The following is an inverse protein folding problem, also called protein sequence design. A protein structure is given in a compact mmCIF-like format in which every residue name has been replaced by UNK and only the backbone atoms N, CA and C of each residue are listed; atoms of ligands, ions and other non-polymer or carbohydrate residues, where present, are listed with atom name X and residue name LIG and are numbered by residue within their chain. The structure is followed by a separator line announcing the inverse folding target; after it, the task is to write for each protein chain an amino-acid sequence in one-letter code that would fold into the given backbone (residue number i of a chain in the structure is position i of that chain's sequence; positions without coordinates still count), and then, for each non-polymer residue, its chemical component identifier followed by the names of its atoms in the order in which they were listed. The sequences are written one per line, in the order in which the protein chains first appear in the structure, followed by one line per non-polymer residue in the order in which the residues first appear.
data_IF_782820943347
#
_entry.id   IF_782820943347
#
_cell.length_a   1.000
_cell.length_b   1.000
_cell.length_c   1.000
_cell.angle_alpha   90.00
_cell.angle_beta   90.00
_cell.angle_gamma   90.00
#
_symmetry.space_group_name_H-M   'P 1'
#
loop_
_entity.id
_entity.type
_entity.pdbx_description
1 polymer ?
#
# COMPACT_ATOMS: atom_id res chain seq x y z
N UNK A 1 -15.72 -3.20 30.76
CA UNK A 1 -16.15 -4.43 29.73
C UNK A 1 -14.63 -4.92 29.75
N UNK A 2 -13.73 -5.62 29.78
CA UNK A 2 -12.44 -6.12 29.76
C UNK A 2 -12.15 -6.56 28.55
N UNK A 3 -11.80 -6.13 28.09
CA UNK A 3 -11.36 -7.14 26.32
C UNK A 3 -10.30 -8.06 27.02
N UNK A 4 -10.55 -9.37 27.03
CA UNK A 4 -9.85 -10.36 27.66
C UNK A 4 -8.35 -10.38 26.34
N UNK A 5 -7.52 -9.82 26.32
CA UNK A 5 -5.99 -10.28 25.79
C UNK A 5 -5.75 -11.26 25.28
N UNK A 6 -6.41 -11.71 23.90
CA UNK A 6 -6.80 -13.55 23.33
C UNK A 6 -5.19 -13.95 22.78
N UNK A 7 -4.78 -12.65 22.95
CA UNK A 7 -3.14 -13.26 22.67
C UNK A 7 -2.38 -12.61 23.60
N UNK A 8 -1.69 -13.40 24.22
CA UNK A 8 -0.36 -12.54 25.54
C UNK A 8 0.81 -12.08 24.90
N UNK A 9 0.57 -11.34 25.19
CA UNK A 9 1.92 -10.14 24.92
C UNK A 9 3.16 -10.37 24.57
N UNK A 10 3.43 -10.99 26.28
CA UNK A 10 4.87 -11.27 26.34
C UNK A 10 5.30 -12.47 25.29
N UNK A 11 3.98 -13.49 24.94
CA UNK A 11 4.54 -14.73 24.48
C UNK A 11 4.03 -14.83 22.79
N UNK A 12 3.31 -13.68 22.49
CA UNK A 12 2.84 -13.74 21.52
C UNK A 12 3.69 -13.12 20.43
N UNK A 13 3.47 -13.36 18.71
CA UNK A 13 4.34 -12.88 17.99
C UNK A 13 4.59 -11.56 17.98
N UNK A 14 5.66 -10.56 17.83
CA UNK A 14 6.23 -9.50 18.00
C UNK A 14 6.41 -8.89 16.74
N UNK A 15 4.73 -8.39 16.32
CA UNK A 15 4.46 -7.51 14.80
C UNK A 15 5.06 -6.09 14.61
N UNK A 16 5.62 -6.08 13.65
CA UNK A 16 6.02 -5.08 12.65
C UNK A 16 5.27 -3.99 12.27
N UNK A 17 5.74 -2.99 12.08
CA UNK A 17 4.68 -1.86 10.72
C UNK A 17 3.30 -1.95 11.30
N UNK A 18 3.27 -1.77 12.78
CA UNK A 18 1.46 -1.08 13.39
C UNK A 18 0.71 -2.63 13.42
N UNK A 19 1.25 -3.88 12.42
CA UNK A 19 0.23 -5.13 13.15
C UNK A 19 0.01 -5.52 14.83
N UNK A 20 -0.70 -6.42 14.94
CA UNK A 20 -1.33 -6.73 15.96
C UNK A 20 -1.37 -8.58 15.93
N UNK A 21 -1.20 -9.26 17.01
CA UNK A 21 -1.10 -10.35 17.26
C UNK A 21 -2.60 -11.00 16.43
N UNK A 22 -2.55 -12.28 15.91
CA UNK A 22 -3.48 -12.73 15.54
C UNK A 22 -4.66 -13.22 16.14
N UNK A 23 -5.69 -13.13 16.64
CA UNK A 23 -6.52 -13.97 17.69
C UNK A 23 -6.73 -15.14 17.47
N UNK A 24 -6.79 -15.76 16.07
CA UNK A 24 -6.98 -17.02 16.07
C UNK A 24 -5.82 -17.75 15.97
N UNK A 25 -4.35 -17.14 16.08
CA UNK A 25 -3.30 -17.41 15.87
C UNK A 25 -1.84 -16.95 16.31
N UNK A 26 -1.79 -16.95 17.84
CA UNK A 26 -1.06 -15.79 18.51
C UNK A 26 0.34 -15.99 18.12
N UNK A 27 1.07 -16.74 17.06
CA UNK A 27 2.07 -16.98 16.40
C UNK A 27 2.92 -15.78 15.07
N UNK A 28 1.31 -15.71 14.61
CA UNK A 28 1.13 -14.57 13.62
C UNK A 28 0.84 -13.54 13.87
N UNK A 29 0.70 -12.33 12.87
CA UNK A 29 0.25 -10.84 12.98
C UNK A 29 -0.64 -10.65 11.78
N UNK A 30 -1.87 -10.01 12.17
CA UNK A 30 -2.64 -9.06 11.25
C UNK A 30 -2.18 -7.75 11.17
N UNK A 31 -1.75 -7.91 9.58
CA UNK A 31 -0.98 -6.73 8.89
C UNK A 31 -1.56 -5.67 8.22
N UNK A 32 -1.60 -4.18 8.52
CA UNK A 32 -1.98 -3.01 7.84
C UNK A 32 -1.89 -3.45 6.63
N UNK A 33 -2.95 -3.04 5.75
CA UNK A 33 -3.04 -2.79 3.96
C UNK A 33 -1.31 -2.37 3.75
N UNK A 34 -0.80 -3.54 2.57
CA UNK A 34 0.44 -3.11 1.54
C UNK A 34 1.33 -3.62 2.80
N UNK A 35 1.62 -3.99 3.92
CA UNK A 35 2.45 -5.26 4.24
C UNK A 35 1.82 -6.67 4.62
N UNK A 36 2.84 -7.80 4.96
CA UNK A 36 2.59 -8.99 4.68
C UNK A 36 3.86 -9.89 5.53
N UNK A 37 3.79 -11.27 5.39
CA UNK A 37 4.08 -11.91 6.23
C UNK A 37 3.81 -12.42 7.81
N UNK A 38 4.32 -13.06 8.24
CA UNK A 38 4.05 -13.51 10.03
C UNK A 38 3.85 -12.72 10.40
N UNK A 39 5.08 -11.51 10.45
CA UNK A 39 5.47 -10.55 11.11
C UNK A 39 5.11 -9.31 10.75
N UNK A 40 4.23 -8.87 9.80
CA UNK A 40 4.06 -7.59 8.82
C UNK A 40 5.69 -7.09 8.38
N UNK A 41 6.49 -7.83 7.49
CA UNK A 41 7.87 -7.56 7.64
C UNK A 41 7.96 -7.38 6.31
N UNK A 42 7.15 -8.53 5.20
CA UNK A 42 7.74 -8.31 4.14
C UNK A 42 6.32 -7.59 3.50
N UNK A 43 6.96 -7.87 1.85
CA UNK A 43 5.80 -7.58 1.08
C UNK A 43 4.44 -8.32 0.83
N UNK A 44 3.13 -8.29 1.05
CA UNK A 44 2.19 -9.13 1.07
C UNK A 44 2.05 -9.44 -0.46
N UNK A 45 1.96 -10.93 -0.96
CA UNK A 45 2.15 -11.35 -1.65
C UNK A 45 0.64 -11.95 -2.15
N UNK A 46 0.20 -10.72 -2.79
CA UNK A 46 -1.19 -10.40 -3.57
C UNK A 46 -1.53 -10.67 -5.01
N UNK A 47 -0.33 -10.54 -5.44
CA UNK A 47 -0.29 -10.54 -7.40
C UNK A 47 0.96 -11.00 -7.76
N UNK A 48 1.12 -11.46 -8.73
CA UNK A 48 2.67 -11.57 -9.57
C UNK A 48 3.24 -10.48 -9.36
N UNK A 49 2.24 -9.22 -10.21
CA UNK A 49 2.89 -8.04 -10.45
C UNK A 49 3.67 -6.96 -9.43
N UNK A 50 3.50 -7.70 -8.43
CA UNK A 50 4.40 -6.90 -7.06
C UNK A 50 5.88 -6.99 -7.48
N UNK A 51 6.44 -5.44 -6.99
CA UNK A 51 7.99 -5.02 -6.93
C UNK A 51 8.25 -4.43 -6.05
N UNK A 52 9.53 -4.94 -5.40
CA UNK A 52 9.77 -3.16 -4.53
C UNK A 52 11.15 -2.56 -5.40
N UNK A 53 11.18 -1.17 -5.09
CA UNK A 53 11.52 -0.59 -5.72
C UNK A 53 12.77 -0.56 -4.69
N UNK A 54 14.30 0.18 -5.26
CA UNK A 54 14.62 0.81 -4.64
C UNK A 54 15.18 2.62 -5.05
N UNK A 55 14.98 3.53 -4.55
CA UNK A 55 14.72 4.94 -4.27
C UNK A 55 16.30 5.37 -4.80
N UNK A 56 16.11 6.20 -5.75
CA UNK A 56 17.50 7.31 -5.47
C UNK A 56 17.05 8.87 -5.51
N UNK A 57 18.56 9.32 -4.99
CA UNK A 57 18.32 11.24 -4.85
C UNK A 57 17.75 11.58 -6.56
N UNK A 58 17.70 10.69 -7.95
CA UNK A 58 17.52 11.07 -9.05
C UNK A 58 15.82 10.59 -9.22
N UNK A 59 15.32 11.38 -9.97
CA UNK A 59 13.48 11.47 -10.26
C UNK A 59 13.88 9.95 -10.98
N UNK A 60 12.79 8.51 -10.63
CA UNK A 60 12.51 7.45 -11.27
C UNK A 60 11.33 7.23 -11.44
N UNK A 61 11.09 6.25 -12.34
CA UNK A 61 9.56 6.45 -12.98
C UNK A 61 9.26 4.79 -12.76
N UNK A 62 7.67 4.38 -12.14
CA UNK A 62 7.23 2.71 -12.32
C UNK A 62 6.10 3.03 -13.26
N UNK A 63 5.32 2.39 -13.62
CA UNK A 63 4.32 2.10 -14.16
C UNK A 63 3.63 0.88 -13.37
N UNK A 64 1.87 1.22 -12.84
CA UNK A 64 1.18 0.82 -12.11
C UNK A 64 -0.09 0.28 -12.31
N UNK A 65 -0.61 -0.72 -12.57
CA UNK A 65 -2.05 -0.90 -13.11
C UNK A 65 -2.79 -1.85 -12.40
N UNK A 66 -4.08 -2.25 -12.00
CA UNK A 66 -4.74 -2.70 -11.29
C UNK A 66 -6.13 -3.19 -12.69
N UNK A 67 -6.35 -4.33 -12.50
CA UNK A 67 -7.79 -4.81 -13.11
C UNK A 67 -8.35 -6.11 -12.68
N UNK A 68 -9.68 -6.31 -12.38
CA UNK A 68 -9.78 -7.60 -11.57
C UNK A 68 -10.21 -8.61 -12.65
N UNK A 69 -9.53 -9.25 -13.15
CA UNK A 69 -9.31 -10.42 -13.92
C UNK A 69 -10.68 -11.37 -13.81
N UNK A 70 -11.03 -11.82 -12.20
CA UNK A 70 -12.01 -12.76 -11.97
C UNK A 70 -13.17 -12.38 -12.11
N UNK A 71 -13.63 -10.65 -12.57
CA UNK A 71 -14.56 -10.48 -12.95
C UNK A 71 -15.99 -10.00 -11.95
N UNK A 72 -15.35 -10.86 -10.54
CA UNK A 72 -16.59 -10.88 -9.84
C UNK A 72 -16.81 -9.19 -9.50
N UNK A 73 -17.84 -9.28 -8.61
CA UNK A 73 -18.03 -7.97 -7.59
C UNK A 73 -17.82 -8.18 -6.43
N UNK A 74 -17.28 -8.83 -6.17
CA UNK A 74 -17.32 -9.10 -4.38
C UNK A 74 -15.34 -8.96 -3.86
N UNK A 75 -14.82 -9.06 -4.73
CA UNK A 75 -12.95 -9.23 -4.34
C UNK A 75 -12.51 -8.18 -5.44
N UNK A 76 -11.64 -7.47 -4.55
CA UNK A 76 -10.96 -6.97 -5.16
C UNK A 76 -10.03 -7.44 -5.39
N UNK A 77 -9.26 -7.25 -7.02
CA UNK A 77 -7.87 -7.47 -7.20
C UNK A 77 -6.85 -6.29 -6.27
N UNK A 78 -5.88 -6.61 -6.09
CA UNK A 78 -4.71 -6.02 -5.34
C UNK A 78 -3.54 -6.20 -5.87
N UNK A 79 -2.09 -5.29 -5.63
CA UNK A 79 -1.43 -5.62 -5.96
C UNK A 79 -0.35 -4.55 -5.20
N UNK A 80 0.62 -4.71 -4.65
CA UNK A 80 1.25 -3.94 -3.70
C UNK A 80 2.55 -3.92 -4.78
N UNK A 81 3.17 -2.58 -4.60
CA UNK A 81 4.61 -2.41 -4.72
C UNK A 81 5.00 -1.46 -3.85
N UNK A 82 6.48 -1.78 -3.36
CA UNK A 82 7.30 -0.81 -2.11
C UNK A 82 8.73 -0.14 -2.52
N UNK A 83 8.55 0.59 -2.21
CA UNK A 83 9.41 2.16 -2.81
C UNK A 83 10.23 2.14 -1.55
N UNK A 84 11.35 1.91 -1.54
CA UNK A 84 12.58 1.54 -0.57
C UNK A 84 13.30 3.10 -0.26
N UNK A 85 13.63 3.75 0.48
CA UNK A 85 14.81 4.66 0.39
C UNK A 85 16.03 4.20 1.58
N UNK A 86 17.25 4.67 1.88
CA UNK A 86 18.00 4.36 2.87
C UNK A 86 17.37 4.60 4.13
N UNK A 87 17.87 4.24 5.53
CA UNK A 87 17.04 4.65 6.71
C UNK A 87 17.10 6.47 6.71
N UNK A 88 16.58 6.48 7.87
CA UNK A 88 16.76 8.01 7.70
C UNK A 88 16.27 9.01 6.55
N UNK A 89 15.81 8.34 5.58
CA UNK A 89 15.43 9.23 4.35
C UNK A 89 13.97 9.55 3.88
N UNK A 90 13.22 10.37 3.35
CA UNK A 90 11.91 10.53 3.05
C UNK A 90 12.04 10.43 1.56
N UNK A 91 10.42 9.93 0.82
CA UNK A 91 10.14 9.37 -0.31
C UNK A 91 9.27 10.56 -0.81
N UNK A 92 9.57 11.39 -1.35
CA UNK A 92 8.71 11.89 -2.82
C UNK A 92 7.61 11.18 -3.75
N UNK A 93 6.73 11.06 -4.15
CA UNK A 93 5.99 10.47 -4.82
C UNK A 93 5.25 11.39 -5.63
N UNK A 94 5.39 11.41 -7.06
CA UNK A 94 4.74 12.46 -7.98
C UNK A 94 3.86 11.90 -8.79
N UNK A 95 2.55 12.08 -8.81
CA UNK A 95 1.98 10.91 -10.02
C UNK A 95 1.80 12.17 -10.92
N UNK A 96 3.01 11.19 -12.00
CA UNK A 96 3.12 11.89 -13.53
C UNK A 96 1.61 11.64 -14.07
N UNK A 97 1.09 10.73 -14.22
CA UNK A 97 -0.35 10.26 -15.25
C UNK A 97 -0.91 9.31 -14.49
N UNK A 98 -2.21 9.81 -14.56
CA UNK A 98 -3.38 8.31 -13.54
C UNK A 98 -4.91 8.60 -14.78
N UNK A 99 -5.29 7.37 -14.80
CA UNK A 99 -6.40 7.22 -15.68
C UNK A 99 -7.54 5.58 -15.19
N UNK A 100 -8.37 6.38 -14.51
CA UNK A 100 -9.61 5.26 -14.22
C UNK A 100 -11.10 5.52 -14.79
N UNK A 101 -11.23 4.43 -14.87
CA UNK A 101 -12.93 4.77 -15.29
C UNK A 101 -13.90 4.60 -14.40
N UNK A 102 -13.60 4.36 -12.97
CA UNK A 102 -14.11 4.94 -11.78
C UNK A 102 -14.07 5.98 -10.94
N UNK A 103 -13.56 7.68 -11.77
CA UNK A 103 -13.93 8.38 -10.80
C UNK A 103 -14.92 8.94 -9.91
N UNK A 104 -15.23 8.08 -8.85
CA UNK A 104 -16.17 8.64 -7.71
C UNK A 104 -15.47 8.82 -6.75
N UNK A 105 -16.23 9.42 -5.62
CA UNK A 105 -15.76 9.92 -4.49
C UNK A 105 -14.82 9.08 -3.70
N UNK A 106 -13.74 9.14 -2.73
CA UNK A 106 -13.18 8.05 -2.38
C UNK A 106 -12.39 6.58 -3.27
N UNK A 107 -12.80 6.53 -4.30
CA UNK A 107 -11.85 5.81 -5.88
C UNK A 107 -12.80 4.70 -5.29
N UNK A 108 -13.30 4.11 -4.76
CA UNK A 108 -14.40 2.66 -4.27
C UNK A 108 -14.12 1.54 -5.09
N UNK A 109 -14.14 1.84 -6.99
CA UNK A 109 -14.11 0.59 -7.21
C UNK A 109 -12.67 0.06 -8.11
N UNK A 110 -11.52 1.73 -8.16
CA UNK A 110 -10.61 1.36 -8.39
C UNK A 110 -9.51 2.36 -8.38
N UNK A 111 -8.32 1.95 -8.33
CA UNK A 111 -7.31 3.23 -7.75
C UNK A 111 -6.08 2.86 -7.27
N UNK A 112 -5.10 3.92 -7.41
CA UNK A 112 -4.23 3.47 -6.14
C UNK A 112 -4.33 4.34 -5.24
N UNK A 113 -4.09 3.74 -3.88
CA UNK A 113 -3.38 3.93 -2.62
C UNK A 113 -2.17 4.49 -2.29
N UNK A 114 -1.50 5.08 -1.75
CA UNK A 114 -0.28 5.60 -1.21
C UNK A 114 0.28 5.68 -0.17
N UNK A 115 0.58 5.45 -0.03
CA UNK A 115 1.06 5.43 1.95
C UNK A 115 1.98 5.70 2.64
N UNK A 116 1.75 7.69 2.32
CA UNK A 116 2.92 8.15 2.91
C UNK A 116 2.92 8.85 4.38
N UNK A 117 1.46 8.57 4.81
CA UNK A 117 1.34 9.28 6.15
C UNK A 117 2.42 8.80 6.98
N UNK A 118 2.14 9.08 8.67
CA UNK A 118 3.26 8.95 9.46
C UNK A 118 2.48 7.44 10.01
N UNK A 119 1.38 7.14 10.12
CA UNK A 119 0.75 6.32 10.92
C UNK A 119 0.12 5.25 9.23
N UNK A 120 0.97 4.46 9.52
CA UNK A 120 0.47 3.80 8.19
C UNK A 120 0.17 2.41 8.69
N UNK A 121 -0.72 2.39 9.60
CA UNK A 121 -1.55 1.72 9.93
C UNK A 121 -2.96 1.50 9.76
N UNK A 122 -3.27 2.81 9.09
CA UNK A 122 -4.59 3.42 8.37
C UNK A 122 -4.41 3.67 6.87
N UNK A 123 -5.55 3.48 6.24
CA UNK A 123 -5.91 3.74 4.84
C UNK A 123 -4.70 5.12 4.32
N UNK A 124 -4.00 4.76 3.22
CA UNK A 124 -3.42 5.61 2.60
C UNK A 124 -4.48 6.82 1.82
N UNK A 125 -3.65 7.86 1.11
CA UNK A 125 -4.06 8.59 -0.18
C UNK A 125 -5.00 7.84 -1.18
N UNK A 126 -5.70 8.15 -1.46
CA UNK A 126 -6.18 7.11 -2.76
C UNK A 126 -6.38 8.15 -3.85
N UNK A 127 -6.37 7.75 -5.21
CA UNK A 127 -6.39 8.49 -6.01
C UNK A 127 -6.80 7.79 -7.01
N UNK A 128 -7.63 8.21 -8.35
CA UNK A 128 -8.47 7.29 -9.57
C UNK A 128 -8.60 8.41 -10.47
N UNK A 129 -8.28 9.46 -10.23
CA UNK A 129 -8.83 10.57 -11.40
C UNK A 129 -8.21 11.34 -12.31
N UNK A 130 -8.31 11.70 -13.42
CA UNK A 130 -7.35 12.79 -14.31
C UNK A 130 -6.68 13.55 -14.05
N UNK A 131 -7.46 13.96 -13.25
CA UNK A 131 -7.88 15.67 -11.71
C UNK A 131 -6.78 15.52 -10.90
N UNK A 132 -6.19 14.06 -10.23
CA UNK A 132 -4.95 14.04 -9.30
C UNK A 132 -3.53 13.79 -10.34
N UNK A 133 -3.15 14.39 -11.58
CA UNK A 133 -1.71 14.51 -11.92
C UNK A 133 -1.16 15.59 -11.53
N UNK A 134 -0.27 15.51 -11.48
CA UNK A 134 0.98 16.08 -10.84
C UNK A 134 0.87 16.45 -9.50
N UNK A 135 0.24 15.97 -8.73
CA UNK A 135 0.02 15.72 -7.37
C UNK A 135 1.48 15.06 -6.62
N UNK A 136 1.74 15.72 -5.82
CA UNK A 136 3.22 15.22 -4.62
C UNK A 136 2.88 15.36 -3.84
N UNK A 137 3.35 13.62 -3.04
CA UNK A 137 3.30 13.33 -1.76
C UNK A 137 4.80 12.91 -1.00
N UNK A 138 5.31 13.45 0.35
CA UNK A 138 6.33 13.50 0.87
C UNK A 138 5.97 12.59 2.04
N UNK A 139 7.06 11.64 2.43
CA UNK A 139 6.64 10.28 3.36
C UNK A 139 7.14 10.84 4.17
N UNK A 140 6.43 10.15 5.22
CA UNK A 140 7.24 10.15 6.68
C UNK A 140 8.47 8.94 7.10
N UNK A 141 7.92 8.12 6.63
CA UNK A 141 8.94 6.95 6.41
C UNK A 141 9.81 6.58 5.03
N UNK A 142 11.12 5.97 5.25
CA UNK A 142 11.45 5.18 4.14
C UNK A 142 11.18 4.15 3.22
N UNK A 143 9.66 3.74 3.73
CA UNK A 143 9.28 2.60 3.05
C UNK A 143 8.08 3.15 2.73
N UNK A 144 7.46 3.09 1.10
CA UNK A 144 6.16 3.75 0.76
C UNK A 144 5.25 2.58 -0.17
N UNK A 145 4.82 1.76 0.36
CA UNK A 145 3.65 0.69 -0.14
C UNK A 145 2.71 1.48 -0.86
N UNK A 146 3.00 1.40 -2.29
CA UNK A 146 1.68 1.35 -3.14
C UNK A 146 0.82 0.35 -3.76
N UNK A 147 -0.75 0.75 -3.51
CA UNK A 147 -1.43 -0.58 -3.25
C UNK A 147 -2.18 -0.36 -4.82
N UNK A 148 -2.32 -0.97 -6.01
CA UNK A 148 -3.42 -0.85 -6.71
C UNK A 148 -3.98 -1.69 -6.69
N UNK A 149 -5.44 -1.17 -7.07
CA UNK A 149 -6.48 -2.14 -6.49
C UNK A 149 -7.46 -1.69 -7.74
N UNK A 150 -8.65 -3.06 -7.99
CA UNK A 150 -9.68 -2.74 -8.77
C UNK A 150 -10.73 -3.84 -8.37
N UNK A 151 -11.84 -3.45 -8.24
CA UNK A 151 -12.95 -4.16 -7.87
C UNK A 151 -13.82 -4.64 -9.10
N UNK A 152 -14.47 -3.52 -9.99
CA UNK A 152 -15.26 -3.60 -11.28
C UNK A 152 -14.61 -2.28 -12.48
N UNK A 153 -13.34 -2.27 -12.11
CA UNK A 153 -13.01 -1.28 -12.84
C UNK A 153 -11.41 -1.20 -13.28
N UNK A 154 -10.37 -0.68 -13.90
CA UNK A 154 -9.65 -0.55 -14.08
C UNK A 154 -8.57 0.89 -13.30
N UNK A 155 -7.40 0.80 -13.46
CA UNK A 155 -6.72 1.71 -13.06
C UNK A 155 -5.40 1.86 -14.05
N UNK A 156 -5.02 2.86 -14.37
CA UNK A 156 -3.33 2.69 -15.03
C UNK A 156 -2.84 4.16 -14.75
N UNK A 157 -1.14 3.92 -13.74
CA UNK A 157 -0.92 5.20 -12.97
C UNK A 157 0.41 5.02 -13.29
N UNK A 158 1.09 6.20 -13.60
CA UNK A 158 2.73 6.11 -13.95
C UNK A 158 3.00 7.21 -13.06
N UNK A 159 3.79 6.69 -11.63
CA UNK A 159 4.13 7.17 -10.70
C UNK A 159 5.54 7.68 -10.79
N UNK A 160 6.45 9.14 -10.86
CA UNK A 160 7.83 9.74 -10.55
C UNK A 160 8.03 9.47 -9.32
N UNK A 161 9.23 9.00 -8.70
CA UNK A 161 9.95 8.91 -6.96
C UNK A 161 11.30 9.33 -7.48
N UNK A 162 11.76 9.50 -6.04
CA UNK A 162 12.96 9.87 -5.36
C UNK A 162 12.90 9.96 -4.17
N UNK A 163 14.16 9.97 -2.92
CA UNK A 163 14.46 10.16 -1.71
C UNK A 163 14.94 11.38 -1.60
N UNK A 164 14.93 12.03 -0.38
CA UNK A 164 14.98 13.04 -0.04
C UNK A 164 15.99 13.22 1.05
#
# INVERSE_FOLDING_TARGET
LYFLEICNKDTSAKCERGGFPNPNDCNTCVCPGGYGGPLCKDQPMECNEAKTLDATEQEQQVQINAYNQIGDRYHYFKCTTWIKAPEGKRIIVTIGDITSYSDKLGCTSAGIEIKTQEDQRVTGYRFCSNNDRGRTLESHSNLVPIIAYALDGTVYATLRYRYV
#
